data_IF_085616692750
#
_entry.id   IF_085616692750
#
_cell.length_a   1.000
_cell.length_b   1.000
_cell.length_c   1.000
_cell.angle_alpha   90.00
_cell.angle_beta   90.00
_cell.angle_gamma   90.00
#
_symmetry.space_group_name_H-M   'P 1'
#
loop_
_entity.id
_entity.type
_entity.pdbx_description
1 polymer ?
#
# COMPACT_ATOMS: atom_id res chain seq x y z
N UNK A 1 5.78 11.12 -21.17
CA UNK A 1 5.99 9.46 -21.36
C UNK A 1 7.42 8.80 -20.62
N UNK A 2 7.11 8.37 -19.43
CA UNK A 2 8.34 7.76 -18.92
C UNK A 2 9.34 6.78 -19.88
N UNK A 3 10.85 7.65 -20.01
CA UNK A 3 11.76 6.53 -20.75
C UNK A 3 12.38 6.08 -19.65
N UNK A 4 12.40 4.71 -20.32
CA UNK A 4 12.82 2.90 -19.73
C UNK A 4 14.35 3.33 -19.99
N UNK A 5 15.13 3.35 -18.89
CA UNK A 5 16.51 2.95 -19.19
C UNK A 5 16.98 1.69 -18.77
N UNK A 6 17.70 0.78 -19.50
CA UNK A 6 17.56 -0.85 -19.23
C UNK A 6 18.86 -0.57 -18.62
N UNK A 7 19.97 -0.06 -18.31
CA UNK A 7 21.16 -0.05 -17.54
C UNK A 7 21.17 0.60 -16.27
N UNK A 8 19.85 1.22 -16.05
CA UNK A 8 19.72 1.98 -14.82
C UNK A 8 18.90 1.11 -14.32
N UNK A 9 18.27 0.52 -15.30
CA UNK A 9 17.25 -0.70 -14.03
C UNK A 9 17.48 -1.81 -13.87
N UNK A 10 18.50 -2.65 -14.61
CA UNK A 10 19.84 -3.78 -14.40
C UNK A 10 20.40 -3.40 -13.13
N UNK A 11 20.96 -2.24 -12.71
CA UNK A 11 21.75 -1.80 -11.77
C UNK A 11 20.90 -1.92 -10.28
N UNK A 12 19.93 -1.05 -10.82
CA UNK A 12 18.93 -1.17 -9.39
C UNK A 12 18.45 -2.61 -9.28
N UNK A 13 18.40 -3.60 -9.86
CA UNK A 13 17.44 -4.98 -9.58
C UNK A 13 18.83 -5.48 -9.67
N UNK A 14 19.52 -5.54 -9.49
CA UNK A 14 21.05 -6.61 -9.28
C UNK A 14 20.61 -7.36 -7.73
N UNK A 15 20.25 -6.28 -6.77
CA UNK A 15 20.26 -6.77 -5.05
C UNK A 15 19.07 -7.70 -5.38
N UNK A 16 18.08 -7.56 -5.75
CA UNK A 16 16.80 -7.82 -5.79
C UNK A 16 16.91 -9.20 -6.83
N UNK A 17 17.13 -8.94 -7.64
CA UNK A 17 17.43 -10.55 -8.28
C UNK A 17 17.99 -11.67 -7.78
N UNK A 18 19.08 -11.01 -7.14
CA UNK A 18 20.15 -12.25 -6.39
C UNK A 18 19.49 -12.20 -4.97
N UNK A 19 18.70 -11.51 -4.20
CA UNK A 19 17.99 -11.54 -2.85
C UNK A 19 16.94 -12.78 -3.02
N UNK A 20 16.35 -12.84 -3.99
CA UNK A 20 15.26 -14.31 -4.30
C UNK A 20 14.41 -15.04 -3.23
N UNK A 21 14.86 -14.09 -1.71
CA UNK A 21 13.93 -14.87 -1.14
C UNK A 21 13.29 -13.57 -0.02
N UNK A 22 12.55 -13.79 0.31
CA UNK A 22 11.45 -12.42 0.97
C UNK A 22 10.46 -12.51 1.77
N UNK A 23 9.98 -12.07 2.66
CA UNK A 23 8.48 -12.31 3.10
C UNK A 23 7.62 -10.85 2.85
N UNK A 24 6.40 -11.20 2.61
CA UNK A 24 5.06 -10.65 1.92
C UNK A 24 4.18 -10.68 3.59
N UNK A 25 3.83 -9.70 3.89
CA UNK A 25 3.01 -9.38 5.00
C UNK A 25 2.12 -8.68 4.62
N UNK A 26 0.89 -9.50 4.48
CA UNK A 26 -0.83 -8.66 4.21
C UNK A 26 -1.42 -8.71 5.88
N UNK A 27 -1.82 -7.77 6.34
CA UNK A 27 -2.05 -7.24 7.42
C UNK A 27 -2.39 -5.75 8.17
N UNK A 28 -3.73 -5.68 8.53
CA UNK A 28 -4.71 -4.56 8.61
C UNK A 28 -5.97 -4.81 8.96
N UNK A 29 -6.91 -3.84 8.91
CA UNK A 29 -8.50 -4.18 9.49
C UNK A 29 -9.28 -5.55 8.89
N UNK A 30 -8.61 -5.56 7.76
CA UNK A 30 -9.23 -7.39 7.18
C UNK A 30 -8.77 -8.94 8.32
N UNK A 31 -7.91 -8.35 9.00
CA UNK A 31 -7.42 -8.96 9.85
C UNK A 31 -8.24 -9.46 10.90
N UNK A 32 -9.18 -8.59 11.22
CA UNK A 32 -9.62 -8.98 12.42
C UNK A 32 -11.04 -9.48 12.02
N UNK A 33 -12.14 -10.00 11.19
CA UNK A 33 -12.81 -11.21 10.78
C UNK A 33 -11.69 -11.85 10.14
N UNK A 34 -10.75 -11.90 10.19
CA UNK A 34 -9.56 -13.19 9.93
C UNK A 34 -10.79 -13.97 8.88
N UNK A 35 -10.63 -13.30 7.34
CA UNK A 35 -11.54 -14.17 6.47
C UNK A 35 -10.89 -13.67 5.00
N UNK A 36 -9.81 -13.72 5.01
CA UNK A 36 -8.81 -13.07 4.42
C UNK A 36 -8.89 -11.35 3.57
N UNK A 37 -7.52 -10.85 3.22
CA UNK A 37 -7.68 -9.50 2.72
C UNK A 37 -8.70 -8.76 2.08
N UNK A 38 -9.09 -9.53 1.08
CA UNK A 38 -10.85 -9.24 0.42
C UNK A 38 -11.75 -9.26 1.09
N UNK A 39 -11.93 -9.74 2.26
CA UNK A 39 -13.52 -9.46 2.58
C UNK A 39 -14.21 -8.41 2.45
N UNK A 40 -13.74 -7.28 2.36
CA UNK A 40 -14.37 -5.95 2.29
C UNK A 40 -14.99 -6.01 0.51
N UNK A 41 -14.66 -6.49 -0.37
CA UNK A 41 -15.10 -7.06 -1.49
C UNK A 41 -16.08 -8.11 -2.10
N UNK A 42 -15.20 -9.04 -1.39
CA UNK A 42 -16.09 -10.88 -1.36
C UNK A 42 -17.49 -10.81 -0.61
N UNK A 43 -17.60 -9.63 0.81
CA UNK A 43 -18.75 -10.10 1.04
C UNK A 43 -19.78 -9.37 1.10
N UNK A 44 -19.33 -8.07 0.12
CA UNK A 44 -19.84 -6.68 -0.64
C UNK A 44 -20.31 -5.50 0.54
N UNK A 45 -19.15 -5.43 1.82
CA UNK A 45 -19.43 -4.76 3.15
C UNK A 45 -19.17 -3.02 2.64
N UNK A 46 -20.37 -2.13 3.07
CA UNK A 46 -20.37 -0.80 2.65
C UNK A 46 -19.88 -0.69 3.77
N UNK A 47 -19.14 0.72 3.47
CA UNK A 47 -18.29 1.70 4.40
C UNK A 47 -18.99 1.28 5.32
N UNK A 48 -19.77 2.04 6.02
CA UNK A 48 -20.54 2.30 7.21
C UNK A 48 -20.16 0.86 7.87
N UNK A 49 -20.43 0.03 7.68
CA UNK A 49 -20.48 -1.58 7.97
C UNK A 49 -18.89 -2.17 8.15
N UNK A 50 -18.10 -1.34 7.48
CA UNK A 50 -16.61 -1.82 8.07
C UNK A 50 -15.79 -0.90 9.05
N UNK A 51 -16.41 0.05 8.96
CA UNK A 51 -15.81 0.86 9.78
C UNK A 51 -15.99 0.51 11.37
N UNK A 52 -16.51 -0.35 11.73
CA UNK A 52 -16.62 -1.03 12.98
C UNK A 52 -15.34 -1.45 13.28
N UNK A 53 -14.80 -2.33 11.95
CA UNK A 53 -12.79 -2.80 12.59
C UNK A 53 -11.88 -1.92 12.65
N UNK A 54 -12.10 -0.35 12.21
CA UNK A 54 -11.44 0.98 12.33
C UNK A 54 -11.70 0.91 13.88
N UNK A 55 -12.91 1.22 14.51
CA UNK A 55 -12.94 1.54 16.07
C UNK A 55 -12.34 0.39 16.76
N UNK A 56 -12.43 -0.86 16.62
CA UNK A 56 -12.11 -1.86 16.94
C UNK A 56 -10.33 -2.17 17.04
N UNK A 57 -10.01 -1.67 16.19
CA UNK A 57 -8.54 -1.67 15.70
C UNK A 57 -7.49 -1.39 16.84
N UNK A 58 -6.94 -2.37 17.41
CA UNK A 58 -6.08 -2.43 18.98
C UNK A 58 -4.83 -3.31 18.89
N UNK A 59 -4.03 -3.36 17.73
CA UNK A 59 -3.19 -4.43 17.91
C UNK A 59 -2.21 -4.82 18.58
N UNK A 60 -2.61 -5.27 20.38
CA UNK A 60 -1.76 -4.86 21.22
C UNK A 60 -0.86 -5.72 21.34
N UNK A 61 -0.31 -7.06 20.12
CA UNK A 61 0.46 -8.15 19.67
C UNK A 61 1.13 -7.60 18.73
N UNK A 62 0.95 -6.32 18.36
CA UNK A 62 2.10 -5.85 16.92
C UNK A 62 3.02 -5.67 17.56
N UNK A 63 4.22 -7.14 17.22
CA UNK A 63 5.66 -7.13 17.08
C UNK A 63 6.73 -7.10 15.84
N UNK A 64 6.87 -5.88 14.88
CA UNK A 64 7.61 -6.47 13.71
C UNK A 64 9.18 -6.35 14.39
N UNK A 65 9.43 -6.14 15.75
CA UNK A 65 10.93 -6.88 15.53
C UNK A 65 11.04 -8.12 16.01
N UNK A 66 9.83 -8.84 16.32
CA UNK A 66 9.46 -10.67 15.85
C UNK A 66 9.71 -10.86 14.78
N UNK A 67 8.99 -10.23 13.85
CA UNK A 67 8.64 -10.64 12.17
C UNK A 67 10.05 -10.28 11.78
N UNK A 68 10.44 -9.03 11.98
CA UNK A 68 12.18 -9.02 11.02
C UNK A 68 13.33 -10.23 11.45
N UNK A 69 13.45 -10.58 13.00
CA UNK A 69 14.13 -11.27 13.57
C UNK A 69 13.83 -12.89 13.13
N UNK A 70 12.86 -13.06 12.73
CA UNK A 70 12.08 -14.78 11.84
C UNK A 70 12.54 -14.77 10.35
N UNK A 71 12.27 -13.09 10.11
CA UNK A 71 13.05 -13.26 8.57
C UNK A 71 14.10 -13.46 8.54
N UNK A 72 15.29 -12.92 9.60
CA UNK A 72 16.52 -12.79 9.08
C UNK A 72 16.48 -14.25 9.56
N UNK A 73 16.44 -14.58 10.28
CA UNK A 73 17.12 -16.68 11.01
C UNK A 73 16.30 -16.95 9.60
N UNK A 74 15.11 -16.87 8.87
CA UNK A 74 14.93 -17.94 7.81
C UNK A 74 15.76 -17.78 6.47
N UNK A 75 16.77 -16.50 6.71
CA UNK A 75 17.68 -16.55 5.34
C UNK A 75 16.87 -15.29 4.31
N UNK A 76 16.01 -14.49 4.67
CA UNK A 76 15.51 -13.94 3.72
C UNK A 76 16.21 -12.74 3.61
N UNK A 77 15.94 -11.82 2.90
CA UNK A 77 16.63 -10.53 2.06
C UNK A 77 15.92 -9.37 2.62
N UNK A 78 14.73 -9.33 2.54
CA UNK A 78 14.22 -8.22 2.15
C UNK A 78 12.53 -8.75 3.08
N UNK A 79 12.04 -7.73 3.41
CA UNK A 79 10.41 -7.68 3.66
C UNK A 79 9.59 -7.06 3.34
N UNK A 80 8.15 -6.79 2.72
CA UNK A 80 7.01 -6.10 2.64
C UNK A 80 5.90 -6.21 3.11
N UNK A 81 5.55 -5.01 3.75
CA UNK A 81 4.22 -4.79 4.61
C UNK A 81 3.09 -3.84 3.32
N UNK A 82 2.08 -4.54 3.61
CA UNK A 82 0.49 -3.64 3.49
C UNK A 82 1.23 -2.63 4.08
N UNK A 83 1.51 -0.91 3.63
CA UNK A 83 0.99 0.23 3.78
C UNK A 83 -0.27 0.80 4.00
N UNK A 84 -0.72 0.51 2.91
CA UNK A 84 -2.37 0.68 2.58
C UNK A 84 -3.07 -0.52 1.40
N UNK A 85 -4.29 -1.31 2.32
CA UNK A 85 -4.38 -2.00 0.67
C UNK A 85 -5.79 -1.67 0.61
N UNK A 86 -6.38 -2.71 -0.06
CA UNK A 86 -7.24 -1.58 -1.27
C UNK A 86 -8.28 -1.13 -0.33
N UNK A 87 -8.71 -1.15 1.26
CA UNK A 87 -9.67 -0.85 2.17
C UNK A 87 -9.67 0.62 1.71
N UNK A 88 -8.33 0.93 1.64
CA UNK A 88 -7.99 2.20 1.86
C UNK A 88 -7.43 2.89 3.40
N UNK A 89 -7.83 1.71 4.32
CA UNK A 89 -6.54 2.09 5.82
C UNK A 89 -5.50 2.54 5.41
N UNK A 90 -4.79 3.11 5.84
CA UNK A 90 -3.30 3.61 6.26
C UNK A 90 -2.75 2.83 7.23
N UNK A 91 -1.59 2.49 7.11
CA UNK A 91 -0.93 1.83 8.46
C UNK A 91 0.29 2.68 8.75
N UNK A 92 0.44 3.83 8.17
CA UNK A 92 1.13 5.39 8.50
C UNK A 92 0.34 6.26 8.51
N UNK A 93 0.86 7.07 9.38
CA UNK A 93 0.58 8.77 9.80
C UNK A 93 0.22 8.81 8.45
N UNK A 94 -0.73 9.19 7.63
CA UNK A 94 -0.78 9.97 6.57
C UNK A 94 -1.76 11.34 6.94
N UNK A 95 -1.26 12.53 6.66
CA UNK A 95 -1.88 13.62 6.65
C UNK A 95 -3.26 14.12 5.36
N UNK A 96 -3.40 12.60 4.76
CA UNK A 96 -4.41 12.81 3.75
C UNK A 96 -5.74 12.06 3.92
N UNK A 97 -5.49 11.71 4.99
CA UNK A 97 -6.91 10.87 5.51
C UNK A 97 -6.70 10.50 6.84
N UNK A 98 -8.20 10.94 7.46
CA UNK A 98 -8.09 10.44 8.42
C UNK A 98 -8.53 8.80 8.76
N UNK A 99 -8.74 7.97 7.66
CA UNK A 99 -8.90 6.27 8.37
C UNK A 99 -7.21 5.66 8.15
N UNK A 100 -7.26 5.80 9.50
CA UNK A 100 -5.27 5.49 9.50
C UNK A 100 -4.99 4.95 10.44
N UNK A 101 -4.28 4.28 11.54
CA UNK A 101 -3.72 3.40 12.08
C UNK A 101 -3.36 4.66 13.42
N UNK A 102 -3.00 5.28 13.28
CA UNK A 102 -2.51 6.78 14.73
C UNK A 102 -4.01 7.38 14.92
N UNK A 103 -5.11 7.34 13.83
CA UNK A 103 -6.66 7.78 14.38
C UNK A 103 -7.21 6.71 15.05
N UNK A 104 -7.06 4.88 15.45
CA UNK A 104 -7.56 3.97 15.94
C UNK A 104 -7.20 4.09 17.54
N UNK A 105 -7.78 2.93 17.72
CA UNK A 105 -7.54 3.10 19.61
C UNK A 105 -5.59 2.52 19.63
N UNK A 106 -5.34 2.05 19.33
CA UNK A 106 -3.29 1.33 19.19
C UNK A 106 -2.90 2.99 18.98
N UNK A 107 -3.19 4.19 18.58
CA UNK A 107 -2.51 5.49 18.12
C UNK A 107 -1.03 5.60 17.97
N UNK A 108 -1.03 4.75 16.82
CA UNK A 108 0.70 4.31 16.62
C UNK A 108 0.77 4.62 14.57
N UNK A 109 2.04 5.20 14.68
CA UNK A 109 2.19 4.31 13.30
C UNK A 109 2.94 3.35 13.19
N UNK A 110 2.30 2.49 12.06
CA UNK A 110 2.61 1.03 12.74
C UNK A 110 4.02 0.53 11.27
N UNK A 111 3.51 1.70 10.08
CA UNK A 111 4.94 1.76 9.33
C UNK A 111 6.04 2.10 9.86
N UNK A 112 6.02 3.12 10.93
CA UNK A 112 7.45 3.68 11.47
C UNK A 112 8.04 2.86 12.02
N UNK A 113 7.55 2.05 13.14
CA UNK A 113 7.98 0.80 13.61
C UNK A 113 8.18 -0.51 13.03
N UNK A 114 7.79 -0.96 11.96
CA UNK A 114 7.97 -1.99 11.09
C UNK A 114 9.27 -1.69 10.57
N UNK A 115 9.37 -0.28 9.59
CA UNK A 115 10.52 0.33 9.04
C UNK A 115 12.35 -0.22 9.87
N UNK A 116 11.98 0.41 11.04
CA UNK A 116 12.92 0.32 12.20
C UNK A 116 13.57 -0.89 12.62
N UNK A 117 12.13 -1.40 12.31
CA UNK A 117 12.93 -2.97 12.80
C UNK A 117 13.24 -3.49 12.28
N UNK A 118 12.75 -3.51 10.99
CA UNK A 118 13.25 -4.32 9.49
C UNK A 118 14.88 -3.57 9.36
N UNK A 119 15.29 -2.78 9.54
CA UNK A 119 16.58 -1.95 9.66
C UNK A 119 17.29 -2.43 10.40
N UNK A 120 17.10 -2.74 11.55
CA UNK A 120 17.84 -3.12 12.40
C UNK A 120 18.69 -4.55 12.49
N UNK A 121 17.24 -5.53 11.92
CA UNK A 121 17.93 -6.49 11.59
C UNK A 121 18.80 -6.68 10.28
N UNK A 122 19.04 -5.27 9.32
CA UNK A 122 19.88 -5.27 8.46
C UNK A 122 19.47 -5.73 7.02
N UNK A 123 17.62 -6.03 7.13
CA UNK A 123 16.60 -6.53 5.97
C UNK A 123 16.71 -5.15 5.62
N UNK A 124 16.26 -5.53 3.92
CA UNK A 124 15.65 -4.17 2.96
C UNK A 124 14.16 -4.59 3.03
N UNK A 125 14.00 -2.91 3.17
CA UNK A 125 12.46 -2.67 3.91
C UNK A 125 11.65 -2.06 2.40
N UNK A 126 10.25 -3.42 2.34
CA UNK A 126 9.38 -2.95 1.55
C UNK A 126 8.25 -2.71 1.69
N UNK A 127 7.73 -1.75 0.88
CA UNK A 127 6.03 -1.32 1.19
C UNK A 127 5.26 -1.52 0.18
N UNK A 128 4.18 -2.15 0.38
CA UNK A 128 2.99 -2.64 -0.39
C UNK A 128 2.24 -1.22 -0.21
N UNK A 129 1.76 -0.75 -1.38
CA UNK A 129 0.70 0.20 -1.65
C UNK A 129 -0.58 0.18 -2.69
N UNK A 130 -1.28 0.14 -2.04
CA UNK A 130 -2.88 -0.45 -3.17
C UNK A 130 -3.24 0.95 -3.97
N UNK A 131 -3.08 0.95 -5.59
CA UNK A 131 -3.72 1.95 -6.17
C UNK A 131 -5.01 2.32 -6.22
N UNK A 132 -5.86 1.28 -5.79
CA UNK A 132 -7.59 1.60 -5.57
C UNK A 132 -7.63 1.48 -3.88
N UNK A 133 -8.67 2.19 -4.29
CA UNK A 133 -9.36 2.71 -2.47
C UNK A 133 -10.62 2.78 -2.52
N UNK A 134 -11.10 1.83 -1.46
CA UNK A 134 -12.48 1.53 -1.41
C UNK A 134 -13.48 1.94 -0.38
N UNK A 135 -12.06 3.28 0.25
CA UNK A 135 -12.63 3.73 1.21
C UNK A 135 -12.61 5.51 0.75
N UNK A 136 -12.18 6.01 -0.49
CA UNK A 136 -12.00 7.73 -0.78
C UNK A 136 -13.33 7.60 -1.40
N UNK A 137 -13.72 8.73 -1.33
CA UNK A 137 -15.35 9.28 -1.47
C UNK A 137 -14.62 9.65 -3.12
N UNK A 138 -13.53 10.11 -3.72
CA UNK A 138 -13.84 10.09 -5.08
C UNK A 138 -12.64 9.10 -5.89
N UNK A 139 -12.76 7.63 -5.57
CA UNK A 139 -12.23 6.86 -5.98
C UNK A 139 -13.73 5.84 -7.24
N UNK A 140 -13.72 5.77 -8.11
CA UNK A 140 -15.06 5.41 -8.63
C UNK A 140 -14.89 4.05 -8.47
N UNK A 141 -16.21 3.41 -8.63
CA UNK A 141 -16.43 1.78 -8.64
C UNK A 141 -16.45 1.10 -9.99
N UNK A 142 -16.33 2.27 -10.74
CA UNK A 142 -16.39 1.93 -12.18
C UNK A 142 -15.18 1.84 -12.62
N UNK A 143 -14.74 0.48 -13.24
CA UNK A 143 -13.48 0.31 -13.60
C UNK A 143 -13.08 -0.80 -12.90
N UNK A 144 -13.50 -0.97 -11.31
CA UNK A 144 -12.90 -1.85 -10.59
C UNK A 144 -14.08 -2.59 -10.38
N UNK A 145 -14.00 -4.22 -10.71
CA UNK A 145 -14.84 -5.31 -10.66
C UNK A 145 -14.84 -5.77 -9.70
N UNK A 146 -14.08 -5.52 -8.37
CA UNK A 146 -13.75 -5.74 -7.27
C UNK A 146 -13.84 -4.75 -6.19
N UNK A 147 -14.39 -3.77 -6.62
CA UNK A 147 -15.40 -3.14 -5.80
C UNK A 147 -16.59 -3.42 -4.95
N UNK A 148 -16.17 -3.14 -3.74
CA UNK A 148 -17.47 -3.71 -2.81
C UNK A 148 -18.77 -3.32 -3.35
N UNK A 149 -18.84 -1.87 -3.33
CA UNK A 149 -20.49 -1.42 -3.92
C UNK A 149 -20.30 -1.88 -5.68
N UNK A 150 -19.95 -2.89 -6.03
CA UNK A 150 -20.21 -2.81 -8.09
C UNK A 150 -21.57 -3.90 -8.23
N UNK A 151 -21.77 -4.11 -7.76
CA UNK A 151 -23.81 -4.70 -7.39
C UNK A 151 -24.70 -3.76 -6.77
N UNK A 152 -24.53 -2.55 -5.79
CA UNK A 152 -25.49 -1.39 -5.53
C UNK A 152 -25.35 -0.43 -6.66
N UNK A 153 -26.92 -0.23 -6.83
CA UNK A 153 -27.81 0.47 -7.99
C UNK A 153 -27.29 1.83 -7.25
N UNK A 154 -27.62 1.98 -5.96
CA UNK A 154 -27.74 3.13 -5.68
C UNK A 154 -26.03 3.95 -5.48
N UNK A 155 -24.99 3.29 -6.11
CA UNK A 155 -23.77 3.84 -5.85
C UNK A 155 -23.30 4.17 -7.10
N UNK A 156 -23.17 5.30 -7.91
CA UNK A 156 -22.71 5.82 -8.56
C UNK A 156 -21.65 6.96 -8.97
N UNK A 157 -21.11 6.80 -9.94
CA UNK A 157 -19.79 7.38 -10.08
C UNK A 157 -20.06 9.35 -9.97
N UNK A 158 -21.48 9.42 -10.35
CA UNK A 158 -21.82 10.75 -10.25
C UNK A 158 -20.83 11.92 -8.83
N UNK A 159 -20.21 12.86 -8.78
CA UNK A 159 -19.69 13.96 -8.08
C UNK A 159 -18.59 13.48 -7.96
N UNK A 160 -17.92 12.34 -8.41
CA UNK A 160 -16.65 11.81 -8.11
C UNK A 160 -15.27 12.24 -9.49
N UNK A 161 -14.40 12.94 -8.22
CA UNK A 161 -13.28 13.59 -9.26
C UNK A 161 -11.88 12.70 -9.21
N UNK A 162 -11.85 12.19 -10.29
CA UNK A 162 -10.39 11.42 -10.12
C UNK A 162 -9.26 11.90 -10.14
N UNK A 163 -9.15 13.13 -10.69
CA UNK A 163 -8.11 14.15 -10.80
C UNK A 163 -7.69 14.22 -9.49
N UNK A 164 -8.94 14.30 -8.18
CA UNK A 164 -8.10 14.41 -7.00
C UNK A 164 -7.98 13.69 -6.24
N UNK A 165 -8.49 12.10 -6.67
CA UNK A 165 -7.83 10.89 -6.04
C UNK A 165 -6.66 10.51 -6.65
N UNK A 166 -6.24 10.52 -7.72
CA UNK A 166 -4.87 10.52 -8.25
C UNK A 166 -4.09 11.57 -7.31
N UNK A 167 -4.47 13.13 -7.06
CA UNK A 167 -3.47 13.50 -6.26
C UNK A 167 -3.27 13.07 -4.97
N UNK A 168 -4.28 12.94 -4.44
CA UNK A 168 -4.55 12.00 -3.21
C UNK A 168 -3.68 11.08 -2.62
N UNK A 169 -3.85 10.40 -3.78
CA UNK A 169 -2.88 8.70 -3.70
C UNK A 169 -1.32 9.04 -4.32
N UNK A 170 -1.02 10.20 -5.18
CA UNK A 170 0.37 10.52 -5.38
C UNK A 170 0.95 11.15 -3.88
N UNK A 171 0.47 12.04 -3.26
CA UNK A 171 0.90 12.68 -2.03
C UNK A 171 0.63 11.74 -1.00
N UNK A 172 0.41 10.46 -0.76
CA UNK A 172 0.17 9.64 0.16
C UNK A 172 1.57 8.69 -0.26
N UNK A 173 1.63 8.64 -1.81
CA UNK A 173 2.97 8.12 -1.94
C UNK A 173 4.23 8.76 -1.63
N UNK A 174 3.99 9.76 -1.81
CA UNK A 174 5.31 11.35 -1.43
C UNK A 174 5.65 10.52 0.13
N UNK A 175 4.53 10.62 0.90
CA UNK A 175 4.95 10.65 2.04
C UNK A 175 5.79 9.39 2.82
N UNK A 176 5.04 8.12 2.01
CA UNK A 176 6.36 6.73 2.44
C UNK A 176 7.75 6.67 1.91
N UNK A 177 7.19 7.68 0.72
CA UNK A 177 9.12 7.71 0.30
C UNK A 177 9.74 9.01 1.40
N UNK A 178 8.95 9.64 1.90
CA UNK A 178 9.67 10.93 2.74
C UNK A 178 9.93 11.03 3.74
N UNK A 179 8.93 10.06 4.95
CA UNK A 179 8.77 10.02 6.39
C UNK A 179 9.72 9.04 6.55
N UNK A 180 10.05 7.91 5.77
CA UNK A 180 10.32 6.96 6.67
C UNK A 180 11.72 6.13 5.82
N UNK A 181 12.46 7.31 5.96
CA UNK A 181 14.43 6.97 4.98
C UNK A 181 13.83 6.42 3.82
N UNK A 182 15.32 5.44 3.34
CA UNK A 182 15.40 4.81 2.30
C UNK A 182 14.44 3.76 2.48
N UNK A 183 13.27 3.24 1.39
CA UNK A 183 12.48 2.67 0.95
C UNK A 183 12.92 1.74 -0.14
N UNK A 184 13.52 0.39 0.38
CA UNK A 184 14.23 -0.23 -1.25
C UNK A 184 13.06 -0.88 -2.50
N UNK A 185 11.97 -1.57 -1.78
CA UNK A 185 10.98 -1.61 -2.67
C UNK A 185 9.89 -1.25 -2.71
N UNK A 186 8.80 -0.16 -3.37
CA UNK A 186 7.83 0.01 -3.12
C UNK A 186 6.90 -0.65 -4.38
N UNK A 187 5.98 -1.78 -3.70
CA UNK A 187 4.91 -2.30 -4.46
C UNK A 187 3.93 -1.88 -4.72
N UNK A 188 3.23 -1.14 -6.47
CA UNK A 188 2.19 -0.49 -6.29
C UNK A 188 1.42 -2.27 -6.82
N UNK A 189 0.46 -2.01 -6.46
CA UNK A 189 -0.69 -3.11 -6.79
C UNK A 189 -2.07 -2.67 -7.04
N UNK A 190 -2.62 -3.61 -8.13
CA UNK A 190 -3.94 -2.98 -8.87
C UNK A 190 -4.11 -2.41 -10.03
N UNK A 191 -3.50 -2.05 -11.49
CA UNK A 191 -3.23 -1.63 -12.50
C UNK A 191 -4.03 -3.04 -13.45
N UNK A 192 -5.53 -2.78 -13.63
CA UNK A 192 -5.66 -3.57 -14.85
C UNK A 192 -6.59 -2.75 -15.59
N UNK A 193 -7.49 -3.02 -16.53
CA UNK A 193 -8.27 -2.80 -18.07
C UNK A 193 -8.36 -1.77 -18.31
N UNK A 194 -8.58 -0.65 -17.66
CA UNK A 194 -9.04 1.04 -18.00
C UNK A 194 -7.88 1.60 -17.16
N UNK A 195 -7.72 1.66 -15.82
CA UNK A 195 -7.48 1.96 -15.12
C UNK A 195 -5.63 1.14 -15.14
N UNK A 196 -4.94 2.39 -16.20
CA UNK A 196 -3.48 2.09 -16.38
C UNK A 196 -2.78 3.05 -16.62
N UNK A 197 -1.28 2.72 -16.42
CA UNK A 197 -0.42 3.64 -17.01
C UNK A 197 -0.84 4.93 -16.32
N UNK A 198 -0.73 5.95 -17.59
CA UNK A 198 -1.27 7.19 -17.18
C UNK A 198 -2.58 8.01 -16.80
N UNK A 199 -3.62 6.67 -16.92
CA UNK A 199 -4.32 6.70 -15.90
C UNK A 199 -4.46 7.01 -14.53
N UNK A 200 -3.28 6.62 -13.85
CA UNK A 200 -2.41 6.70 -12.57
C UNK A 200 -1.92 7.75 -12.31
N UNK A 201 -1.67 8.66 -13.52
CA UNK A 201 -0.12 9.48 -13.50
C UNK A 201 0.91 8.91 -13.47
N UNK A 202 1.47 7.88 -14.28
CA UNK A 202 2.13 6.78 -13.71
C UNK A 202 3.67 7.74 -14.47
N UNK A 203 3.91 8.04 -15.07
CA UNK A 203 5.15 9.41 -15.65
C UNK A 203 5.40 10.15 -14.45
N UNK A 204 4.38 10.31 -13.63
CA UNK A 204 4.65 11.66 -12.59
C UNK A 204 5.25 10.72 -11.69
N UNK A 205 4.54 9.78 -11.25
CA UNK A 205 3.96 9.03 -9.70
C UNK A 205 5.61 8.51 -10.03
N UNK A 206 6.09 7.75 -11.27
CA UNK A 206 7.52 7.27 -10.91
C UNK A 206 8.83 8.28 -10.90
N UNK A 207 8.60 9.00 -11.63
CA UNK A 207 9.52 10.30 -11.42
C UNK A 207 9.50 11.02 -10.24
N UNK A 208 8.62 10.92 -9.57
CA UNK A 208 8.70 11.78 -8.12
C UNK A 208 9.02 10.74 -7.08
N UNK A 209 8.78 9.26 -7.29
CA UNK A 209 9.28 8.08 -6.23
C UNK A 209 11.12 8.48 -6.26
N UNK A 210 11.70 8.46 -8.36
CA UNK A 210 12.78 8.47 -8.34
C UNK A 210 12.91 9.51 -7.31
N UNK A 211 12.63 11.07 -7.60
CA UNK A 211 13.47 12.22 -7.22
C UNK A 211 13.61 11.98 -5.67
N UNK A 212 12.79 11.46 -5.03
CA UNK A 212 12.87 11.39 -3.23
C UNK A 212 13.14 10.02 -3.07
N UNK A 213 13.29 9.51 -3.38
CA UNK A 213 13.68 7.61 -3.29
C UNK A 213 14.63 7.09 -3.80
N UNK A 214 15.64 6.26 -3.48
CA UNK A 214 16.36 5.36 -4.72
C UNK A 214 16.13 4.26 -4.92
N UNK A 215 14.58 4.32 -4.36
CA UNK A 215 13.40 3.25 -4.26
C UNK A 215 13.12 2.24 -5.55
N UNK A 216 13.15 1.12 -5.36
CA UNK A 216 13.15 -0.38 -6.15
C UNK A 216 11.72 0.11 -6.70
N UNK A 217 11.21 0.59 -7.62
CA UNK A 217 9.80 0.20 -8.50
C UNK A 217 9.74 -1.31 -8.75
N UNK A 218 8.87 -1.89 -8.42
CA UNK A 218 8.17 -2.96 -9.13
C UNK A 218 6.30 -2.71 -9.06
N UNK A 219 6.45 -2.01 -10.34
CA UNK A 219 5.46 -1.89 -11.02
C UNK A 219 4.76 -3.85 -11.50
N UNK A 220 3.68 -3.78 -11.08
CA UNK A 220 3.01 -5.00 -11.61
C UNK A 220 3.53 -4.99 -13.41
N UNK A 221 4.08 -5.68 -13.62
CA UNK A 221 4.40 -6.09 -15.22
C UNK A 221 3.15 -6.93 -15.68
N UNK A 222 2.10 -6.66 -16.01
CA UNK A 222 1.25 -7.64 -16.94
C UNK A 222 1.97 -8.00 -18.51
#
# INVERSE_FOLDING_TARGET
>A
MYQFNREEYNKRMEWYVDARFGMFIHWGLYSIPARGEWVRSVEEIPKEDYMKYFYEFDPKDYDPKKWARAAKEAGMKYVVLTAKHHDGFCLFDSKYTEFKSTNTKCGRDLVAEYVEAVRAEGLKVGLYFSLIDWYHDDFPHYGDRQHPMRNNPAYTNENRNWDNYVTFMHNQVREICTNYGQIDVLWFDFSYDDMMGEKWGATKLVNMVRAVSYTHLTLPTT
#
